data_IF_561058512224
#
_entry.id   IF_561058512224
#
_cell.length_a   1.000
_cell.length_b   1.000
_cell.length_c   1.000
_cell.angle_alpha   90.00
_cell.angle_beta   90.00
_cell.angle_gamma   90.00
#
_symmetry.space_group_name_H-M   'P 1'
#
loop_
_entity.id
_entity.type
_entity.pdbx_description
1 polymer ?
#
# COMPACT_ATOMS: atom_id res chain seq x y z
N UNK A 1 -82.86 -14.27 25.50
CA UNK A 1 -81.97 -13.84 26.79
C UNK A 1 -81.30 -14.62 27.00
N UNK A 2 -80.12 -14.02 27.85
CA UNK A 2 -79.01 -14.84 28.37
C UNK A 2 -78.14 -15.28 26.85
N UNK A 3 -76.70 -15.07 26.92
CA UNK A 3 -75.98 -14.38 27.61
C UNK A 3 -74.42 -15.56 27.49
N UNK A 4 -73.42 -14.49 27.65
CA UNK A 4 -72.24 -15.20 27.54
C UNK A 4 -70.80 -14.77 26.46
N UNK A 5 -70.44 -13.90 26.41
CA UNK A 5 -68.92 -13.59 26.26
C UNK A 5 -67.80 -14.69 25.84
N UNK A 6 -67.03 -14.92 24.79
CA UNK A 6 -65.39 -14.89 24.79
C UNK A 6 -64.48 -14.46 24.17
N UNK A 7 -63.43 -13.75 24.02
CA UNK A 7 -62.19 -13.87 23.17
C UNK A 7 -61.50 -14.27 23.31
N UNK A 8 -60.70 -14.82 22.47
CA UNK A 8 -59.51 -15.55 21.25
C UNK A 8 -58.41 -14.20 20.85
N UNK A 9 -57.29 -13.91 21.53
CA UNK A 9 -56.18 -13.23 21.15
C UNK A 9 -55.25 -14.32 20.17
N UNK A 10 -54.42 -13.87 19.60
CA UNK A 10 -53.03 -14.33 19.67
C UNK A 10 -52.87 -15.05 18.39
N UNK A 11 -51.46 -14.75 17.58
CA UNK A 11 -49.78 -14.33 17.54
C UNK A 11 -49.33 -14.25 16.40
N UNK A 12 -48.59 -13.46 16.48
CA UNK A 12 -47.93 -12.88 15.65
C UNK A 12 -46.87 -14.21 14.67
N UNK A 13 -46.60 -13.51 13.39
CA UNK A 13 -45.28 -13.57 12.57
C UNK A 13 -44.78 -12.55 11.39
N UNK A 14 -44.71 -11.44 11.74
CA UNK A 14 -43.59 -10.65 10.72
C UNK A 14 -42.55 -11.13 10.49
N UNK A 15 -42.19 -11.72 8.78
CA UNK A 15 -41.53 -12.23 8.22
C UNK A 15 -40.50 -10.63 8.16
N UNK A 16 -39.14 -10.55 8.68
CA UNK A 16 -38.78 -9.75 8.45
C UNK A 16 -37.47 -10.29 7.40
N UNK A 17 -36.93 -10.07 6.42
CA UNK A 17 -36.14 -10.06 5.50
C UNK A 17 -34.85 -10.55 6.32
N UNK A 18 -33.98 -11.11 6.89
CA UNK A 18 -32.67 -10.75 7.45
C UNK A 18 -32.02 -10.64 5.99
N UNK A 19 -31.59 -9.40 6.40
CA UNK A 19 -30.42 -8.93 5.70
C UNK A 19 -29.23 -9.31 5.72
N UNK A 20 -28.48 -10.16 5.80
CA UNK A 20 -27.26 -10.84 5.35
C UNK A 20 -26.06 -10.02 5.53
N UNK A 21 -25.40 -8.97 6.51
CA UNK A 21 -24.30 -8.61 6.62
C UNK A 21 -23.36 -9.39 5.96
N UNK A 22 -23.35 -9.14 4.57
CA UNK A 22 -22.29 -9.58 4.22
C UNK A 22 -20.53 -9.47 4.82
N UNK A 23 -20.53 -10.47 5.27
CA UNK A 23 -19.15 -10.78 5.90
C UNK A 23 -18.02 -10.43 5.14
N UNK A 24 -17.93 -8.83 5.17
CA UNK A 24 -16.36 -8.19 4.61
C UNK A 24 -15.84 -9.15 5.62
N UNK A 25 -14.80 -9.82 5.38
CA UNK A 25 -13.41 -10.40 6.34
C UNK A 25 -12.71 -9.32 6.38
N UNK A 26 -12.36 -9.84 7.46
CA UNK A 26 -11.25 -8.51 8.23
C UNK A 26 -10.33 -7.39 7.46
N UNK A 27 -10.31 -6.25 7.49
CA UNK A 27 -9.73 -5.55 6.49
C UNK A 27 -8.22 -5.31 6.92
N UNK A 28 -7.20 -5.58 5.54
CA UNK A 28 -6.14 -5.57 5.43
C UNK A 28 -5.05 -4.53 6.59
N UNK A 29 -4.03 -5.10 7.11
CA UNK A 29 -3.12 -4.64 8.32
C UNK A 29 -1.93 -3.93 7.06
N UNK A 30 -2.35 -2.65 6.77
CA UNK A 30 -1.69 -2.06 6.06
C UNK A 30 -0.54 -1.92 7.04
N UNK A 31 1.20 -2.06 6.30
CA UNK A 31 2.14 -2.01 6.84
C UNK A 31 2.83 -0.34 7.09
N UNK A 32 1.78 0.35 7.43
CA UNK A 32 2.15 1.68 7.82
C UNK A 32 3.49 1.36 9.06
N UNK A 33 4.14 2.49 8.76
CA UNK A 33 4.81 2.59 10.16
C UNK A 33 4.23 3.52 11.12
N UNK A 34 3.67 2.59 12.19
CA UNK A 34 2.26 3.44 12.88
C UNK A 34 2.62 4.58 13.24
N UNK A 35 3.00 5.79 13.04
CA UNK A 35 2.97 7.27 13.33
C UNK A 35 2.13 8.23 12.88
N UNK A 36 1.31 7.81 11.66
CA UNK A 36 -0.02 8.44 11.69
C UNK A 36 -1.48 7.77 12.20
N UNK A 37 -2.10 8.75 13.13
CA UNK A 37 -3.24 8.68 13.95
C UNK A 37 -4.26 8.31 12.98
N UNK A 38 -4.28 9.36 12.01
CA UNK A 38 -5.43 9.34 11.00
C UNK A 38 -5.73 8.37 10.26
N UNK A 39 -4.37 8.11 9.48
CA UNK A 39 -4.46 6.57 9.33
C UNK A 39 -5.23 5.16 9.90
N UNK A 40 -4.52 5.07 11.09
CA UNK A 40 -4.91 4.35 11.97
C UNK A 40 -5.78 4.47 12.57
N UNK A 41 -6.86 5.64 12.65
CA UNK A 41 -8.51 5.95 13.23
C UNK A 41 -8.91 5.30 11.65
N UNK A 42 -9.20 5.84 10.55
CA UNK A 42 -9.28 5.50 9.08
C UNK A 42 -9.58 3.93 8.56
N UNK A 43 -8.80 3.29 9.22
CA UNK A 43 -8.71 1.62 9.01
C UNK A 43 -9.37 0.81 10.20
N UNK A 44 -9.24 1.52 11.48
CA UNK A 44 -10.07 0.44 12.53
C UNK A 44 -11.29 0.80 13.11
N UNK A 45 -12.40 2.02 12.64
CA UNK A 45 -13.01 2.73 13.29
C UNK A 45 -14.54 2.20 13.01
N UNK A 46 -14.55 0.70 13.32
CA UNK A 46 -15.78 0.27 12.44
C UNK A 46 -17.00 0.53 12.88
N UNK A 47 -16.94 1.53 14.16
CA UNK A 47 -18.72 2.19 14.29
C UNK A 47 -18.90 3.67 14.02
N UNK A 48 -17.31 3.89 13.72
CA UNK A 48 -17.47 5.56 12.84
C UNK A 48 -17.60 6.61 14.33
N UNK A 49 -17.10 6.57 15.43
CA UNK A 49 -17.51 7.08 16.59
C UNK A 49 -16.28 7.85 16.79
N UNK A 50 -14.72 7.62 15.74
CA UNK A 50 -13.98 8.19 15.76
C UNK A 50 -12.93 8.00 16.65
N UNK A 51 -12.88 7.21 17.07
CA UNK A 51 -12.00 6.66 17.87
C UNK A 51 -12.30 4.74 18.49
N UNK A 52 -10.81 4.37 18.78
CA UNK A 52 -10.34 2.86 18.81
C UNK A 52 -9.78 2.79 20.20
N UNK A 53 -10.71 2.03 21.00
CA UNK A 53 -10.30 1.84 22.37
C UNK A 53 -9.41 0.31 22.36
N UNK A 54 -8.16 -0.13 22.91
CA UNK A 54 -7.46 -0.89 23.04
C UNK A 54 -8.57 -2.30 23.16
N UNK A 55 -10.13 -2.04 23.46
CA UNK A 55 -10.64 -3.56 23.17
C UNK A 55 -11.27 -3.61 22.05
N UNK A 56 -11.64 -2.44 21.49
CA UNK A 56 -11.62 -2.20 19.53
C UNK A 56 -10.58 -3.38 19.17
N UNK A 57 -8.98 -2.36 19.23
CA UNK A 57 -7.75 -3.01 18.25
C UNK A 57 -7.70 -4.73 18.79
N UNK A 58 -7.36 -4.98 19.96
CA UNK A 58 -7.60 -6.40 20.56
C UNK A 58 -8.64 -7.10 19.37
N UNK A 59 -9.86 -7.01 19.41
CA UNK A 59 -10.83 -7.54 19.23
C UNK A 59 -11.06 -7.91 17.42
N UNK A 60 -10.23 -6.70 16.82
CA UNK A 60 -9.77 -6.80 15.37
C UNK A 60 -9.12 -8.13 15.15
N UNK A 61 -8.05 -7.78 15.91
CA UNK A 61 -6.63 -8.49 15.73
C UNK A 61 -6.66 -10.03 16.20
N UNK A 62 -7.61 -10.18 17.00
CA UNK A 62 -8.42 -11.40 17.19
C UNK A 62 -9.06 -12.29 16.11
N UNK A 63 -9.86 -11.65 15.19
CA UNK A 63 -10.61 -11.86 14.20
C UNK A 63 -9.85 -11.75 13.14
N UNK A 64 -8.92 -11.25 13.13
CA UNK A 64 -7.61 -10.95 11.98
C UNK A 64 -6.60 -12.40 11.84
N UNK A 65 -5.95 -13.10 13.33
CA UNK A 65 -5.45 -14.23 13.57
C UNK A 65 -6.61 -15.33 13.37
N UNK A 66 -7.69 -15.22 14.22
CA UNK A 66 -8.94 -16.76 13.59
C UNK A 66 -9.03 -16.49 12.04
N UNK A 67 -9.13 -15.48 10.94
CA UNK A 67 -9.37 -15.80 9.82
C UNK A 67 -7.71 -16.18 9.02
N UNK A 68 -6.62 -16.38 9.90
CA UNK A 68 -5.21 -16.63 9.26
C UNK A 68 -5.00 -18.01 10.07
N UNK A 69 -5.46 -18.41 11.00
CA UNK A 69 -5.87 -19.77 11.45
C UNK A 69 -6.65 -20.90 10.91
N UNK A 70 -6.30 -21.05 9.53
CA UNK A 70 -7.21 -21.68 8.70
C UNK A 70 -7.29 -23.35 8.91
N UNK A 71 -6.04 -23.75 9.59
CA UNK A 71 -6.65 -25.34 10.41
C UNK A 71 -7.03 -25.34 11.67
N UNK A 72 -7.30 -24.10 12.37
CA UNK A 72 -7.81 -23.61 13.88
C UNK A 72 -7.46 -24.83 14.67
N UNK A 73 -6.12 -24.90 14.64
CA UNK A 73 -5.34 -25.35 15.89
C UNK A 73 -4.80 -24.28 17.19
N UNK A 74 -4.74 -22.56 16.42
CA UNK A 74 -4.60 -22.22 17.84
C UNK A 74 -3.64 -21.47 17.16
N UNK A 75 -2.84 -21.78 16.71
CA UNK A 75 -1.69 -21.27 15.83
C UNK A 75 -1.69 -20.72 14.63
N UNK A 76 -0.73 -19.74 14.43
CA UNK A 76 -0.24 -19.21 13.38
C UNK A 76 0.58 -19.75 12.46
N UNK A 77 0.90 -20.63 11.44
CA UNK A 77 2.11 -21.43 11.09
C UNK A 77 2.71 -20.61 9.84
N UNK A 78 3.70 -20.50 8.94
CA UNK A 78 4.96 -19.44 8.77
C UNK A 78 3.75 -19.48 6.84
N UNK A 79 3.24 -20.76 6.61
CA UNK A 79 2.70 -20.97 5.30
C UNK A 79 0.94 -20.01 5.58
N UNK A 80 0.62 -20.39 6.52
CA UNK A 80 -1.12 -19.37 7.29
C UNK A 80 -0.53 -18.01 6.50
N UNK A 81 0.45 -17.72 7.05
CA UNK A 81 0.96 -16.07 7.51
C UNK A 81 1.55 -15.57 6.19
N UNK A 82 2.50 -15.96 4.98
CA UNK A 82 2.43 -16.02 4.24
C UNK A 82 1.36 -15.98 3.08
N UNK A 83 0.64 -16.93 3.65
CA UNK A 83 -0.89 -17.30 2.60
C UNK A 83 -1.72 -15.96 2.27
N UNK A 84 -1.82 -15.35 3.82
CA UNK A 84 -2.59 -14.18 3.58
C UNK A 84 -1.72 -13.32 3.53
N UNK A 85 -1.21 -12.85 3.90
CA UNK A 85 -0.07 -11.83 3.49
C UNK A 85 -0.28 -11.33 2.01
N UNK A 86 0.31 -12.78 1.24
CA UNK A 86 0.21 -12.34 -0.48
C UNK A 86 -1.13 -12.56 -1.30
N UNK A 87 -2.42 -12.67 -0.30
CA UNK A 87 -3.34 -12.56 -0.54
C UNK A 87 -3.41 -11.27 -1.02
N UNK A 88 -3.82 -11.11 0.51
CA UNK A 88 -3.89 -9.21 0.57
C UNK A 88 -3.24 -8.48 -0.11
N UNK A 89 -2.00 -8.54 -0.45
CA UNK A 89 -1.13 -7.48 -1.32
C UNK A 89 -1.50 -7.82 -2.76
N UNK A 90 -1.61 -9.10 -3.10
CA UNK A 90 -2.05 -8.93 -4.44
C UNK A 90 -3.68 -8.25 -4.84
N UNK A 91 -4.50 -8.68 -3.93
CA UNK A 91 -5.55 -7.66 -3.94
C UNK A 91 -5.19 -6.12 -4.02
N UNK A 92 -4.25 -5.30 -2.89
CA UNK A 92 -3.86 -3.97 -3.05
C UNK A 92 -3.48 -3.63 -4.40
N UNK A 93 -2.60 -4.55 -4.85
CA UNK A 93 -1.76 -4.69 -6.20
C UNK A 93 -2.70 -4.19 -7.11
N UNK A 94 -3.82 -4.90 -7.11
CA UNK A 94 -4.98 -5.40 -8.57
C UNK A 94 -5.81 -4.00 -8.64
N UNK A 95 -6.07 -3.56 -7.05
CA UNK A 95 -6.75 -2.82 -7.17
C UNK A 95 -6.11 -0.91 -7.35
N UNK A 96 -4.90 -0.85 -7.31
CA UNK A 96 -4.27 -0.22 -8.00
C UNK A 96 -3.75 -0.06 -9.08
N UNK A 97 -3.72 -1.27 -9.77
CA UNK A 97 -3.61 -1.70 -11.42
C UNK A 97 -4.75 -1.20 -11.86
N UNK A 98 -5.80 -1.15 -11.46
CA UNK A 98 -7.13 -1.06 -12.16
C UNK A 98 -7.39 0.13 -11.84
N UNK A 99 -6.83 1.56 -11.01
CA UNK A 99 -7.08 2.62 -10.66
C UNK A 99 -5.96 3.09 -11.68
N UNK A 100 -4.78 2.59 -12.10
CA UNK A 100 -3.46 3.20 -12.89
C UNK A 100 -4.15 3.25 -14.14
N UNK A 101 -4.61 2.23 -14.95
CA UNK A 101 -5.26 1.55 -16.09
C UNK A 101 -6.34 2.80 -16.57
N UNK A 102 -7.37 2.71 -15.55
CA UNK A 102 -8.50 3.40 -15.94
C UNK A 102 -8.20 5.18 -16.04
N UNK A 103 -6.46 5.55 -15.64
CA UNK A 103 -6.53 6.50 -16.06
C UNK A 103 -5.59 7.05 -17.45
N UNK A 104 -5.30 5.45 -17.90
CA UNK A 104 -4.30 5.42 -19.74
C UNK A 104 -4.93 6.58 -20.65
N UNK A 105 -6.75 6.70 -20.59
CA UNK A 105 -6.78 7.41 -21.91
C UNK A 105 -6.68 8.99 -21.58
N UNK A 106 -6.44 9.17 -20.15
CA UNK A 106 -6.19 10.98 -19.64
C UNK A 106 -4.52 11.08 -19.89
N UNK A 107 -3.98 9.91 -19.67
CA UNK A 107 -2.59 10.20 -20.03
C UNK A 107 -2.30 10.65 -21.06
N UNK A 108 -2.95 9.23 -22.37
CA UNK A 108 -2.91 9.39 -23.89
C UNK A 108 -3.01 10.80 -24.59
N UNK A 109 -4.06 11.06 -23.83
CA UNK A 109 -4.60 12.89 -24.37
C UNK A 109 -3.89 13.68 -23.80
N UNK A 110 -3.32 14.15 -22.78
CA UNK A 110 -1.89 14.66 -22.52
C UNK A 110 -0.79 14.83 -23.04
N UNK A 111 -0.56 13.54 -23.94
CA UNK A 111 0.62 13.55 -24.72
C UNK A 111 0.06 13.92 -26.03
N UNK A 112 -0.55 13.75 -26.73
CA UNK A 112 -1.72 13.94 -27.68
C UNK A 112 -1.69 15.03 -27.72
N UNK A 113 -0.79 16.07 -28.20
CA UNK A 113 -0.99 17.76 -28.43
C UNK A 113 -1.96 18.03 -29.53
N UNK A 114 -2.02 18.02 -30.84
CA UNK A 114 -2.92 18.47 -31.46
C UNK A 114 -4.36 17.86 -31.58
N UNK A 115 -4.45 16.49 -30.70
CA UNK A 115 -5.51 15.99 -30.81
C UNK A 115 -6.02 15.28 -32.31
N UNK A 116 -5.06 14.29 -32.90
CA UNK A 116 -5.37 13.87 -34.06
C UNK A 116 -5.56 12.45 -33.42
N UNK A 117 -5.51 12.22 -32.14
CA UNK A 117 -5.87 10.95 -31.56
C UNK A 117 -4.71 10.14 -31.36
N UNK A 118 -3.44 10.41 -32.01
CA UNK A 118 -1.99 9.66 -32.17
C UNK A 118 -1.05 10.40 -31.18
N UNK A 119 -0.12 9.72 -31.23
CA UNK A 119 1.46 10.48 -29.98
C UNK A 119 2.70 10.39 -31.33
N UNK A 120 2.67 11.63 -32.00
CA UNK A 120 3.63 11.48 -32.49
C UNK A 120 4.67 11.85 -32.09
N UNK A 121 5.96 11.16 -32.67
CA UNK A 121 7.44 11.43 -32.15
C UNK A 121 7.80 12.63 -31.53
N UNK A 122 7.08 13.70 -32.06
CA UNK A 122 7.78 14.82 -31.68
C UNK A 122 6.87 15.46 -30.12
N UNK A 123 5.62 14.93 -30.23
CA UNK A 123 4.63 15.29 -29.22
C UNK A 123 5.29 14.36 -28.13
N UNK A 124 5.49 13.25 -27.83
CA UNK A 124 6.27 12.28 -27.18
C UNK A 124 7.39 13.12 -26.31
N UNK A 125 8.38 13.32 -26.86
CA UNK A 125 9.81 13.90 -26.57
C UNK A 125 9.68 15.63 -26.54
N UNK A 126 8.60 15.86 -26.54
CA UNK A 126 8.35 17.49 -26.33
C UNK A 126 7.80 17.32 -24.20
N UNK A 127 6.74 15.91 -24.62
CA UNK A 127 6.26 15.36 -22.88
C UNK A 127 7.87 15.24 -22.24
N UNK A 128 8.58 14.48 -22.95
CA UNK A 128 9.69 13.92 -22.01
C UNK A 128 10.54 15.24 -21.78
N UNK A 129 10.69 16.66 -22.59
CA UNK A 129 11.72 17.28 -22.04
C UNK A 129 10.67 17.93 -21.16
N UNK A 130 9.51 18.04 -20.86
CA UNK A 130 8.99 18.39 -19.96
C UNK A 130 9.09 17.67 -18.16
N UNK A 131 9.15 16.19 -18.61
CA UNK A 131 9.22 15.72 -17.58
C UNK A 131 10.92 15.42 -16.83
N UNK A 132 11.57 15.46 -17.50
CA UNK A 132 13.03 15.96 -17.34
C UNK A 132 13.25 16.58 -16.45
N UNK A 133 12.70 18.69 -17.14
CA UNK A 133 12.64 18.87 -16.25
C UNK A 133 12.35 19.42 -15.12
N UNK A 134 11.38 18.50 -14.71
CA UNK A 134 10.42 18.48 -13.43
C UNK A 134 11.32 17.55 -12.25
N UNK A 135 11.89 16.24 -12.92
CA UNK A 135 12.46 15.31 -12.23
C UNK A 135 13.72 15.88 -12.00
N UNK A 136 14.84 16.83 -12.57
CA UNK A 136 15.86 17.87 -12.68
C UNK A 136 15.46 18.64 -11.14
N UNK A 137 14.22 19.23 -11.65
CA UNK A 137 14.38 20.05 -10.36
C UNK A 137 13.81 19.33 -8.89
N UNK A 138 13.28 18.39 -9.27
CA UNK A 138 12.82 17.62 -7.84
C UNK A 138 14.54 16.79 -7.32
N UNK A 139 15.09 16.18 -8.47
CA UNK A 139 16.66 15.97 -7.52
C UNK A 139 17.44 17.33 -6.93
N UNK A 140 17.09 18.57 -7.78
CA UNK A 140 17.58 19.45 -7.35
C UNK A 140 16.84 19.79 -5.60
N UNK A 141 15.76 20.08 -5.88
CA UNK A 141 14.84 20.28 -4.01
C UNK A 141 15.48 19.12 -3.47
N UNK A 142 15.38 18.09 -3.73
CA UNK A 142 15.79 16.43 -2.34
C UNK A 142 17.27 16.76 -2.25
N UNK A 143 18.22 17.36 -2.80
CA UNK A 143 19.62 17.43 -2.57
C UNK A 143 19.65 19.18 -1.59
N UNK A 144 18.95 19.81 -1.72
CA UNK A 144 18.94 20.93 -0.98
C UNK A 144 17.59 20.79 1.00
N UNK A 145 17.39 19.31 0.63
CA UNK A 145 15.88 19.15 2.06
C UNK A 145 17.20 18.70 2.87
N UNK A 146 16.60 19.03 4.05
CA UNK A 146 17.80 18.42 5.41
C UNK A 146 17.29 16.55 5.67
N UNK A 147 17.95 15.92 6.00
CA UNK A 147 18.25 14.46 6.05
C UNK A 147 16.56 13.97 6.06
N UNK A 148 16.02 14.38 7.62
CA UNK A 148 15.13 14.36 7.60
C UNK A 148 13.77 14.27 6.92
N UNK A 149 13.80 14.78 6.17
CA UNK A 149 12.57 15.00 5.28
C UNK A 149 12.34 13.78 4.36
N UNK A 150 13.41 13.09 3.88
CA UNK A 150 13.31 12.29 2.84
C UNK A 150 12.47 10.77 3.45
N UNK A 151 12.04 10.76 4.78
CA UNK A 151 11.07 9.57 4.83
C UNK A 151 9.56 9.36 4.72
N UNK A 152 9.53 10.75 4.62
CA UNK A 152 7.85 10.98 4.64
C UNK A 152 7.10 11.22 3.11
N UNK A 153 7.88 10.90 2.15
CA UNK A 153 7.53 10.55 0.85
C UNK A 153 6.96 9.29 0.33
N UNK A 154 7.63 8.31 1.32
CA UNK A 154 6.78 6.62 1.86
C UNK A 154 5.28 6.68 2.32
N UNK A 155 5.30 7.83 3.17
CA UNK A 155 4.41 8.32 4.52
C UNK A 155 2.88 8.99 3.61
N UNK A 156 3.53 9.73 2.38
CA UNK A 156 2.68 10.55 1.97
C UNK A 156 1.71 9.48 1.03
N UNK A 157 1.90 8.72 0.59
CA UNK A 157 0.83 7.43 -0.50
C UNK A 157 -0.12 6.57 0.51
N UNK A 158 0.12 6.37 1.92
CA UNK A 158 -0.10 5.71 2.93
C UNK A 158 0.43 4.20 2.78
N UNK A 159 1.64 4.03 2.23
CA UNK A 159 2.30 3.20 2.44
C UNK A 159 2.15 1.98 0.97
N UNK A 160 1.09 2.66 0.49
CA UNK A 160 1.18 2.25 -0.82
C UNK A 160 2.75 1.91 -1.68
N UNK A 161 3.10 1.08 -2.50
CA UNK A 161 4.32 0.95 -2.95
C UNK A 161 3.71 1.99 -4.10
N UNK A 162 3.60 3.17 -4.73
CA UNK A 162 3.18 3.93 -5.54
C UNK A 162 3.96 3.59 -7.02
N UNK A 163 3.20 3.36 -8.14
CA UNK A 163 4.07 3.48 -8.89
C UNK A 163 5.47 4.69 -8.88
N UNK A 164 6.56 4.89 -9.27
CA UNK A 164 7.82 5.80 -9.91
C UNK A 164 7.17 6.88 -10.38
N UNK A 165 6.59 7.83 -9.60
CA UNK A 165 6.41 9.04 -10.63
C UNK A 165 7.83 10.11 -11.11
N UNK A 166 7.77 10.85 -12.03
CA UNK A 166 8.75 12.06 -11.99
C UNK A 166 8.91 13.19 -11.83
N UNK A 167 7.82 13.31 -10.87
CA UNK A 167 7.59 14.37 -9.84
C UNK A 167 8.07 14.45 -8.76
N UNK A 168 8.90 13.18 -8.18
CA UNK A 168 9.52 13.13 -6.90
C UNK A 168 11.04 12.83 -7.32
N UNK A 169 11.95 13.01 -6.76
CA UNK A 169 13.09 12.99 -6.99
C UNK A 169 13.29 11.08 -6.78
N UNK A 170 12.87 10.53 -5.98
CA UNK A 170 13.06 8.71 -5.76
C UNK A 170 12.05 8.49 -6.86
N UNK A 171 10.94 8.79 -7.15
CA UNK A 171 10.07 8.42 -8.42
C UNK A 171 11.03 8.59 -9.70
N UNK A 172 11.92 9.31 -9.72
CA UNK A 172 12.58 9.88 -10.92
C UNK A 172 13.61 9.08 -11.22
N UNK A 173 14.70 9.28 -10.03
CA UNK A 173 15.83 7.79 -10.26
C UNK A 173 14.93 6.64 -10.16
N UNK A 174 13.88 6.20 -10.11
CA UNK A 174 13.92 4.49 -9.88
C UNK A 174 13.00 4.23 -11.39
N UNK A 175 12.74 5.75 -12.19
CA UNK A 175 12.67 5.71 -13.28
C UNK A 175 13.31 5.71 -14.54
N UNK A 176 14.57 6.43 -14.16
CA UNK A 176 16.00 6.58 -15.09
C UNK A 176 16.77 6.63 -14.92
N UNK A 177 17.48 5.73 -13.79
CA UNK A 177 18.62 5.84 -13.18
C UNK A 177 19.03 4.38 -13.41
N UNK A 178 19.87 3.86 -14.26
CA UNK A 178 19.99 2.43 -15.17
C UNK A 178 21.24 2.36 -14.83
N UNK A 179 22.29 3.14 -14.48
CA UNK A 179 23.51 2.75 -14.03
C UNK A 179 23.51 2.66 -12.34
N UNK A 180 22.41 2.99 -11.77
CA UNK A 180 22.31 2.81 -10.27
C UNK A 180 23.79 3.68 -9.17
N UNK A 181 24.20 5.30 -10.03
CA UNK A 181 24.95 5.78 -9.68
C UNK A 181 24.43 7.38 -8.72
N UNK A 182 22.94 7.13 -8.62
CA UNK A 182 21.85 8.11 -8.28
C UNK A 182 21.90 9.19 -8.75
N UNK A 183 21.86 9.51 -10.10
CA UNK A 183 21.63 10.74 -10.75
C UNK A 183 21.20 10.31 -12.54
N UNK A 184 20.58 11.25 -13.16
CA UNK A 184 19.85 10.43 -14.24
C UNK A 184 20.74 11.31 -15.56
N UNK A 185 21.78 11.07 -16.03
CA UNK A 185 22.30 11.46 -17.37
C UNK A 185 20.88 12.06 -18.44
N UNK A 186 21.49 13.10 -19.12
CA UNK A 186 20.82 13.05 -19.91
C UNK A 186 20.36 12.48 -21.46
N UNK A 187 21.94 11.76 -21.39
CA UNK A 187 22.51 10.66 -22.66
C UNK A 187 21.30 9.28 -22.45
N UNK A 188 21.34 9.23 -21.03
CA UNK A 188 20.51 8.01 -19.90
C UNK A 188 19.50 8.43 -20.42
N UNK A 189 18.84 9.35 -19.71
CA UNK A 189 17.34 9.49 -19.99
C UNK A 189 16.78 9.43 -21.72
N UNK A 190 17.41 10.12 -22.88
CA UNK A 190 17.33 10.50 -24.19
C UNK A 190 16.85 8.92 -24.48
N UNK A 191 18.23 7.56 -24.14
CA UNK A 191 18.26 6.80 -24.81
C UNK A 191 16.95 5.59 -24.10
N UNK A 192 16.84 5.81 -23.06
CA UNK A 192 15.51 4.79 -22.81
C UNK A 192 14.13 5.80 -22.53
N UNK A 193 13.90 7.05 -22.90
CA UNK A 193 12.82 7.55 -23.67
C UNK A 193 12.58 6.70 -25.54
N UNK A 194 13.72 7.00 -26.16
CA UNK A 194 13.41 6.72 -27.33
C UNK A 194 13.11 5.31 -27.43
N UNK A 195 13.72 4.08 -26.57
CA UNK A 195 13.93 2.48 -26.50
C UNK A 195 12.13 2.61 -26.04
N UNK A 196 11.43 3.50 -24.93
CA UNK A 196 10.53 3.29 -24.42
C UNK A 196 9.06 3.37 -26.01
N UNK A 197 9.53 4.33 -26.31
CA UNK A 197 8.78 5.05 -27.83
C UNK A 197 8.76 3.83 -29.29
N UNK A 198 10.20 3.33 -29.02
CA UNK A 198 10.37 2.05 -30.18
C UNK A 198 9.79 0.95 -29.79
N UNK A 199 9.25 0.67 -28.81
CA UNK A 199 9.21 -0.63 -27.89
C UNK A 199 7.37 -0.42 -27.99
N UNK A 200 6.96 0.79 -27.79
CA UNK A 200 5.20 0.76 -28.00
C UNK A 200 4.96 0.87 -29.48
N UNK A 201 5.93 1.37 -30.31
CA UNK A 201 5.23 1.46 -31.68
C UNK A 201 5.64 0.50 -32.39
N UNK A 202 4.54 -0.45 -32.53
CA UNK A 202 4.58 -1.82 -32.51
C UNK A 202 4.35 -2.31 -33.90
N UNK A 203 3.74 -1.36 -35.10
CA UNK A 203 3.03 -1.32 -36.03
C UNK A 203 4.35 -0.89 -37.20
N UNK A 204 5.46 0.35 -36.24
CA UNK A 204 6.22 1.01 -37.13
C UNK A 204 6.31 2.31 -37.35
N UNK A 205 4.77 3.05 -37.69
CA UNK A 205 4.41 4.18 -38.14
C UNK A 205 4.98 5.13 -37.50
N UNK A 206 6.30 5.43 -36.79
CA UNK A 206 6.80 6.61 -36.28
C UNK A 206 5.21 7.20 -35.15
N UNK A 207 4.21 6.75 -34.57
CA UNK A 207 3.39 7.30 -33.95
C UNK A 207 3.00 6.15 -33.13
N UNK A 208 2.22 6.51 -31.73
CA UNK A 208 1.86 6.25 -31.10
C UNK A 208 0.15 6.05 -30.94
N UNK A 209 -0.56 4.62 -31.22
CA UNK A 209 -1.76 4.68 -31.22
C UNK A 209 -2.29 4.84 -29.49
N UNK A 210 -3.51 5.46 -29.00
CA UNK A 210 -4.14 4.67 -28.23
C UNK A 210 -3.77 2.88 -27.31
N UNK A 211 -3.77 2.52 -28.34
CA UNK A 211 -3.81 0.87 -27.99
C UNK A 211 -2.32 0.38 -27.65
N UNK A 212 -1.12 0.84 -28.50
CA UNK A 212 -0.33 0.75 -28.22
C UNK A 212 0.54 1.46 -27.01
N UNK A 213 0.01 2.72 -26.37
CA UNK A 213 0.10 3.09 -25.45
C UNK A 213 -0.40 2.15 -23.92
N UNK A 214 -1.52 2.26 -24.28
CA UNK A 214 -2.10 1.42 -23.43
C UNK A 214 -0.99 -0.28 -22.98
N UNK A 215 -1.21 -0.57 -23.81
CA UNK A 215 -0.13 -2.24 -24.03
C UNK A 215 1.49 -2.11 -23.26
N UNK A 216 1.73 -0.91 -23.94
CA UNK A 216 3.34 -0.12 -23.19
C UNK A 216 3.01 -0.14 -21.70
N UNK A 217 1.72 0.99 -21.08
CA UNK A 217 1.88 0.85 -20.06
C UNK A 217 1.68 0.06 -19.28
N UNK A 218 0.78 -0.99 -19.80
CA UNK A 218 0.19 -2.16 -19.01
C UNK A 218 1.39 -3.19 -18.46
N UNK A 219 2.44 -3.50 -19.81
CA UNK A 219 3.77 -4.18 -19.42
C UNK A 219 4.19 -3.76 -18.30
N UNK A 220 4.88 -2.41 -18.98
CA UNK A 220 5.62 -1.66 -17.43
C UNK A 220 4.79 -1.76 -15.95
N UNK A 221 3.47 -1.69 -15.93
CA UNK A 221 2.93 -1.70 -14.62
C UNK A 221 3.24 -2.85 -14.10
N UNK A 222 2.40 -3.53 -14.95
CA UNK A 222 3.21 -5.93 -14.24
C UNK A 222 4.31 -6.21 -14.25
N UNK A 223 5.35 -5.37 -14.71
CA UNK A 223 6.76 -5.63 -14.40
C UNK A 223 6.77 -5.33 -13.29
N UNK A 224 6.76 -3.57 -12.75
CA UNK A 224 6.83 -3.24 -11.65
C UNK A 224 6.00 -4.27 -10.03
N UNK A 225 5.31 -4.63 -10.85
CA UNK A 225 4.09 -5.18 -9.56
C UNK A 225 4.74 -6.66 -9.15
N UNK A 226 5.13 -7.01 -10.17
CA UNK A 226 6.16 -8.35 -10.19
C UNK A 226 7.18 -7.91 -9.13
N UNK A 227 7.67 -6.96 -9.42
CA UNK A 227 9.57 -6.57 -8.64
C UNK A 227 8.94 -6.64 -7.36
N UNK A 228 7.82 -5.65 -6.66
CA UNK A 228 7.27 -5.67 -5.85
C UNK A 228 6.59 -6.55 -4.95
N UNK A 229 5.54 -7.81 -5.78
CA UNK A 229 5.58 -8.93 -5.07
C UNK A 229 6.87 -9.82 -4.76
N UNK A 230 8.03 -9.84 -5.46
CA UNK A 230 9.16 -10.90 -5.42
C UNK A 230 9.67 -9.51 -3.76
N UNK A 231 9.98 -8.38 -3.65
CA UNK A 231 10.76 -8.01 -2.83
C UNK A 231 9.79 -8.04 -1.30
N UNK A 232 8.31 -8.18 -1.50
CA UNK A 232 7.17 -8.60 -0.33
C UNK A 232 7.51 -9.66 0.34
N UNK A 233 7.76 -10.85 -0.74
CA UNK A 233 8.30 -12.06 -0.42
C UNK A 233 8.91 -12.14 0.40
N UNK A 234 10.04 -11.60 0.35
CA UNK A 234 11.32 -11.57 0.94
C UNK A 234 11.18 -11.02 2.57
N UNK A 235 10.61 -10.18 2.55
CA UNK A 235 9.93 -9.41 3.62
C UNK A 235 9.11 -10.23 4.52
N UNK A 236 7.81 -10.82 4.28
CA UNK A 236 6.76 -11.68 4.80
C UNK A 236 7.57 -12.58 5.54
N UNK A 237 8.26 -13.77 5.34
CA UNK A 237 9.10 -14.43 6.05
C UNK A 237 10.13 -13.79 7.15
N UNK A 238 10.68 -12.39 6.97
CA UNK A 238 11.17 -12.03 7.53
C UNK A 238 10.10 -11.30 8.71
N UNK A 239 9.05 -11.00 8.44
CA UNK A 239 8.24 -10.20 9.53
C UNK A 239 7.71 -11.74 10.31
N UNK A 240 7.08 -13.01 9.82
CA UNK A 240 6.99 -14.00 10.52
C UNK A 240 8.30 -14.05 11.74
N UNK A 241 9.28 -14.41 11.11
CA UNK A 241 10.26 -15.01 11.96
C UNK A 241 10.48 -13.63 13.48
N UNK A 242 9.95 -12.43 13.26
CA UNK A 242 10.09 -11.57 14.00
C UNK A 242 9.27 -11.82 15.20
N UNK A 243 8.03 -11.85 14.70
CA UNK A 243 6.85 -12.57 15.40
C UNK A 243 6.76 -13.89 16.22
N UNK A 244 7.56 -14.40 15.52
CA UNK A 244 7.47 -15.92 16.42
C UNK A 244 8.49 -15.80 17.37
N UNK A 245 8.66 -15.56 18.70
CA UNK A 245 9.43 -15.44 19.60
C UNK A 245 10.13 -16.28 20.31
N UNK A 246 9.56 -17.35 20.29
CA UNK A 246 10.26 -18.70 20.81
C UNK A 246 10.85 -19.47 20.10
N UNK A 247 10.07 -18.71 18.52
CA UNK A 247 10.91 -19.96 17.35
C UNK A 247 10.42 -21.45 16.89
N UNK A 248 9.20 -21.37 17.34
CA UNK A 248 8.41 -22.98 17.46
C UNK A 248 7.96 -23.07 16.18
N UNK A 249 8.02 -22.18 14.88
CA UNK A 249 7.17 -22.19 13.87
C UNK A 249 6.03 -21.82 13.87
N UNK A 250 5.38 -21.79 15.26
CA UNK A 250 4.01 -21.49 15.61
C UNK A 250 3.51 -20.46 15.96
N UNK A 251 3.28 -19.64 15.68
CA UNK A 251 2.96 -18.12 16.26
C UNK A 251 1.29 -17.70 16.64
N UNK A 252 1.86 -18.25 18.35
CA UNK A 252 0.14 -18.00 19.06
C UNK A 252 -0.22 -16.51 18.80
N UNK A 253 -1.49 -16.44 19.53
CA UNK A 253 -2.41 -15.30 19.47
C UNK A 253 -1.47 -14.02 20.39
N UNK A 254 -0.65 -14.86 21.36
CA UNK A 254 -0.03 -13.86 22.44
C UNK A 254 1.42 -13.21 21.77
N UNK A 255 1.61 -14.18 20.87
CA UNK A 255 3.02 -13.45 19.85
C UNK A 255 2.57 -12.55 19.38
N UNK A 256 1.67 -12.93 18.01
CA UNK A 256 0.57 -11.90 17.33
C UNK A 256 0.24 -10.44 18.11
N UNK A 257 -0.01 -10.68 19.37
CA UNK A 257 -0.89 -9.55 19.96
C UNK A 257 0.04 -8.65 20.07
N UNK A 258 1.34 -9.13 21.03
CA UNK A 258 2.62 -8.33 21.36
C UNK A 258 3.22 -7.42 20.57
N UNK A 259 2.78 -7.00 19.48
CA UNK A 259 3.39 -6.27 17.88
C UNK A 259 2.46 -5.45 17.85
N UNK A 260 1.20 -5.77 17.72
CA UNK A 260 -0.24 -4.71 18.00
C UNK A 260 -0.25 -3.86 19.40
N UNK A 261 -0.07 -4.39 20.34
CA UNK A 261 0.15 -3.87 21.45
C UNK A 261 1.29 -2.28 21.09
N UNK A 262 2.22 -2.90 20.81
CA UNK A 262 3.67 -2.05 20.09
C UNK A 262 3.11 -0.72 19.50
N UNK A 263 2.39 -1.21 18.59
CA UNK A 263 1.52 0.04 17.35
C UNK A 263 0.21 0.68 18.03
N UNK A 264 -0.27 -0.35 18.97
CA UNK A 264 -1.48 0.84 19.51
C UNK A 264 -1.06 1.68 20.64
N UNK A 265 0.52 1.45 21.44
CA UNK A 265 1.08 2.18 22.28
C UNK A 265 1.51 3.78 21.60
N UNK A 266 2.10 3.10 20.70
CA UNK A 266 2.79 4.51 19.66
C UNK A 266 2.08 5.54 18.83
N UNK A 267 0.47 5.02 18.79
CA UNK A 267 -0.57 5.85 18.61
C UNK A 267 -1.77 6.29 19.01
N UNK A 268 -1.84 5.59 20.34
CA UNK A 268 -2.14 6.69 21.52
C UNK A 268 -1.27 7.39 22.06
N UNK A 269 -1.08 8.20 21.87
CA UNK A 269 0.43 9.29 22.46
C UNK A 269 0.11 10.06 23.72
N UNK A 270 -1.41 10.24 24.33
CA UNK A 270 -1.89 10.68 25.36
C UNK A 270 -1.77 9.63 26.37
N UNK A 271 -1.77 8.41 26.24
CA UNK A 271 -2.01 6.93 26.67
C UNK A 271 -3.18 6.97 27.67
N UNK A 272 -4.29 7.29 27.10
CA UNK A 272 -5.31 7.06 27.64
C UNK A 272 -6.36 5.95 27.16
N UNK A 273 -5.54 5.05 26.30
CA UNK A 273 -5.98 3.85 26.15
C UNK A 273 -6.87 3.86 25.15
N UNK A 274 -7.61 5.03 24.08
CA UNK A 274 -8.28 5.55 23.32
C UNK A 274 -7.18 6.63 22.38
N UNK A 275 -7.45 5.47 21.02
CA UNK A 275 -6.62 6.10 19.60
C UNK A 275 -7.72 7.00 19.30
N UNK A 276 -7.78 8.83 19.36
CA UNK A 276 -8.64 9.63 18.62
C UNK A 276 -7.93 10.81 18.14
N UNK A 277 -8.86 11.81 17.84
CA UNK A 277 -8.19 13.23 17.06
C UNK A 277 -7.51 14.02 18.39
N UNK A 278 -7.07 13.85 19.54
CA UNK A 278 -6.31 14.03 20.52
C UNK A 278 -5.31 13.47 20.52
N UNK A 279 -4.85 12.32 19.91
CA UNK A 279 -4.03 11.71 19.62
C UNK A 279 -3.00 12.05 18.23
N UNK A 280 -4.17 12.29 17.60
CA UNK A 280 -3.56 13.17 15.96
C UNK A 280 -3.29 15.12 16.34
N UNK A 281 -3.81 15.54 17.26
CA UNK A 281 -2.95 16.68 17.80
C UNK A 281 -1.89 16.52 18.20
N UNK A 282 -0.85 15.71 19.03
CA UNK A 282 -0.25 15.95 19.70
C UNK A 282 0.74 15.58 18.59
N UNK A 283 1.90 16.00 19.18
CA UNK A 283 3.21 15.38 18.19
C UNK A 283 3.78 14.33 17.79
N UNK A 284 4.03 13.76 16.77
CA UNK A 284 4.85 12.01 16.55
C UNK A 284 5.78 12.25 17.42
N UNK A 285 6.15 10.49 17.89
CA UNK A 285 7.08 10.73 18.63
C UNK A 285 8.36 10.17 18.08
N UNK A 286 9.39 11.03 18.91
CA UNK A 286 11.11 10.95 18.12
C UNK A 286 11.68 9.81 17.29
N UNK A 287 11.66 9.82 16.28
CA UNK A 287 12.54 8.59 15.90
C UNK A 287 13.33 7.72 16.61
N UNK A 288 13.29 6.50 16.62
CA UNK A 288 14.05 5.54 17.93
C UNK A 288 15.63 5.41 17.36
N UNK A 289 16.37 5.89 18.01
CA UNK A 289 17.53 5.94 17.29
C UNK A 289 18.57 5.01 16.60
N UNK A 290 18.63 4.82 15.44
CA UNK A 290 19.19 4.02 14.32
C UNK A 290 20.09 3.34 15.33
N UNK A 291 19.43 1.68 15.72
CA UNK A 291 20.84 1.09 16.09
C UNK A 291 21.54 1.13 15.09
N UNK A 292 22.80 0.73 15.00
CA UNK A 292 23.79 0.82 14.23
C UNK A 292 23.70 -0.99 13.73
N UNK A 293 24.07 -0.62 12.46
CA UNK A 293 24.35 -1.85 11.50
C UNK A 293 25.27 -2.57 12.42
N UNK A 294 24.80 -4.12 12.91
CA UNK A 294 25.49 -5.03 13.22
C UNK A 294 26.44 -5.60 12.64
N UNK A 295 28.18 -5.13 13.35
CA UNK A 295 29.39 -5.37 12.46
C UNK A 295 28.88 -6.80 12.34
N UNK A 296 29.46 -7.45 11.51
CA UNK A 296 29.97 -8.52 10.75
C UNK A 296 31.42 -8.80 11.45
N UNK A 297 31.75 -9.57 12.22
CA UNK A 297 33.00 -9.57 12.79
C UNK A 297 33.98 -10.80 11.37
N UNK A 298 35.18 -9.57 11.51
CA UNK A 298 35.96 -10.37 10.55
C UNK A 298 36.31 -11.36 10.60
N UNK A 299 36.18 -12.52 9.16
CA UNK A 299 36.60 -13.71 8.74
C UNK A 299 38.18 -13.92 9.51
N UNK A 300 39.02 -14.24 10.62
CA UNK A 300 40.20 -14.42 10.39
C UNK A 300 40.35 -15.24 9.16
N UNK A 301 41.74 -15.22 8.73
CA UNK A 301 42.20 -16.74 7.32
C UNK A 301 43.04 -17.55 8.85
#
# INVERSE_FOLDING_TARGET
MNTGSLAGACLCALLLPATALAQSGPRPLLGGHGNNVQAFITQHDDDRDGRITAADFAAFRRARFDATDRNHDGSVDEDEYVAEFRQRRQQALEQERSAQAAHGRQRFAALDADGDGQVARAEFDAAGAQDWARGQAALTAAAKAPPGDRTQAFDRDGGRPGMPDSQSAEGFLALYDENGDGKVGRKEYADLRAAQFASADGDRNAALSPDEYRVEFEDRLNRRLTALEQADDRQVHVRFKVLDTDKDQRMTFAEYQASGLRTFARVDRNHDGVVDASDAALPPPAPAPATAPATTPARAD
#
